data_IF_101555746117
#
_entry.id   IF_101555746117
#
_cell.length_a   1.000
_cell.length_b   1.000
_cell.length_c   1.000
_cell.angle_alpha   90.00
_cell.angle_beta   90.00
_cell.angle_gamma   90.00
#
_symmetry.space_group_name_H-M   'P 1'
#
loop_
_entity.id
_entity.type
_entity.pdbx_description
1 polymer ?
#
# COMPACT_ATOMS: atom_id res chain seq x y z
N UNK A 1 -3.61 38.34 -12.62
CA UNK A 1 -2.62 37.59 -13.96
C UNK A 1 -1.52 37.53 -13.34
N UNK A 2 -1.05 36.52 -12.40
CA UNK A 2 0.22 36.24 -11.59
C UNK A 2 0.51 34.37 -12.69
N UNK A 3 0.57 34.66 -14.22
CA UNK A 3 1.49 33.24 -14.46
C UNK A 3 3.14 33.82 -14.20
N UNK A 4 3.75 32.50 -13.71
CA UNK A 4 5.11 32.77 -13.76
C UNK A 4 5.40 32.34 -12.06
N UNK A 5 5.44 31.20 -11.94
CA UNK A 5 6.71 30.57 -11.39
C UNK A 5 5.84 28.67 -11.71
N UNK A 6 5.85 28.40 -12.14
CA UNK A 6 5.64 27.01 -12.71
C UNK A 6 7.33 26.80 -13.39
N UNK A 7 8.30 26.29 -12.54
CA UNK A 7 9.36 25.88 -12.91
C UNK A 7 8.81 24.57 -13.42
N UNK A 8 8.93 24.46 -14.84
CA UNK A 8 8.88 22.94 -15.39
C UNK A 8 9.50 22.16 -14.59
N UNK A 9 9.25 21.00 -14.02
CA UNK A 9 10.23 20.07 -13.60
C UNK A 9 10.21 19.16 -14.69
N UNK A 10 10.18 18.68 -15.97
CA UNK A 10 10.07 17.58 -16.54
C UNK A 10 9.50 16.24 -16.20
N UNK A 11 9.62 16.24 -15.16
CA UNK A 11 8.88 14.77 -14.56
C UNK A 11 7.95 15.20 -13.45
N UNK A 12 6.74 15.24 -13.12
CA UNK A 12 5.83 14.55 -11.99
C UNK A 12 5.31 13.69 -12.20
N UNK A 13 6.02 12.91 -12.49
CA UNK A 13 5.51 10.98 -12.65
C UNK A 13 6.13 9.85 -11.53
N UNK A 14 5.82 9.21 -11.24
CA UNK A 14 5.93 8.44 -10.50
C UNK A 14 5.80 6.74 -10.82
N UNK A 15 7.12 5.96 -11.51
CA UNK A 15 7.21 4.79 -11.77
C UNK A 15 7.13 3.27 -11.07
N UNK A 16 6.36 3.23 -10.99
CA UNK A 16 6.09 1.78 -9.90
C UNK A 16 5.83 0.58 -10.76
N UNK A 17 6.14 -0.28 -9.49
CA UNK A 17 6.31 -1.98 -9.94
C UNK A 17 6.02 -2.39 -8.53
N UNK A 18 4.60 -3.23 -8.96
CA UNK A 18 4.05 -3.74 -8.02
C UNK A 18 3.84 -5.53 -7.55
N UNK A 19 3.89 -6.29 -7.24
CA UNK A 19 4.37 -7.38 -7.22
C UNK A 19 3.43 -8.09 -6.00
N UNK A 20 2.85 -9.14 -6.44
CA UNK A 20 2.22 -9.80 -4.71
C UNK A 20 3.44 -10.99 -4.23
N UNK A 21 3.67 -10.78 -3.17
CA UNK A 21 4.63 -11.44 -2.75
C UNK A 21 4.12 -12.82 -2.83
N UNK A 22 4.98 -14.02 -2.96
CA UNK A 22 4.63 -15.60 -3.01
C UNK A 22 5.66 -16.03 -1.97
N UNK A 23 6.15 -15.82 -1.30
CA UNK A 23 7.08 -16.01 0.20
C UNK A 23 6.05 -17.45 0.75
N UNK A 24 4.80 -17.64 0.66
CA UNK A 24 3.80 -18.67 1.15
C UNK A 24 3.36 -19.51 0.11
N UNK A 25 4.00 -19.58 -1.27
CA UNK A 25 3.77 -20.06 -2.68
C UNK A 25 4.89 -21.73 -2.16
N UNK A 26 4.72 -22.33 -2.73
CA UNK A 26 5.59 -24.28 -3.43
C UNK A 26 5.46 -23.51 -4.75
N UNK A 27 6.39 -24.47 -5.54
CA UNK A 27 6.40 -24.65 -7.11
C UNK A 27 4.82 -24.70 -7.63
N UNK A 28 4.44 -25.24 -6.73
CA UNK A 28 3.07 -26.14 -6.93
C UNK A 28 2.26 -24.67 -7.62
N UNK A 29 2.28 -24.10 -6.41
CA UNK A 29 1.14 -22.80 -6.33
C UNK A 29 1.87 -22.02 -7.82
N UNK A 30 3.44 -21.73 -8.16
CA UNK A 30 3.99 -20.97 -8.94
C UNK A 30 3.42 -21.64 -9.81
N UNK A 31 3.46 -23.00 -10.48
CA UNK A 31 2.42 -23.13 -11.77
C UNK A 31 1.45 -23.75 -11.81
N UNK A 32 0.40 -22.98 -10.67
CA UNK A 32 -0.76 -22.63 -11.03
C UNK A 32 -1.23 -21.49 -11.53
N UNK A 33 -0.15 -20.64 -10.84
CA UNK A 33 -0.35 -18.92 -11.59
C UNK A 33 0.07 -19.10 -12.53
N UNK A 34 0.77 -19.86 -13.23
CA UNK A 34 1.63 -19.71 -14.41
C UNK A 34 0.77 -20.02 -15.61
N UNK A 35 0.22 -21.09 -15.37
CA UNK A 35 -1.12 -22.55 -16.03
C UNK A 35 -2.44 -21.47 -16.08
N UNK A 36 -2.72 -21.03 -15.32
CA UNK A 36 -4.17 -20.34 -15.14
C UNK A 36 -4.27 -18.89 -14.90
N UNK A 37 -3.56 -18.89 -13.43
CA UNK A 37 -3.90 -16.48 -13.41
C UNK A 37 -3.16 -15.91 -14.49
N UNK A 38 -2.68 -16.71 -15.70
CA UNK A 38 -2.04 -15.90 -17.22
C UNK A 38 -0.57 -15.53 -16.04
N UNK A 39 0.33 -15.25 -15.33
CA UNK A 39 1.33 -15.54 -15.03
C UNK A 39 2.34 -15.38 -15.89
N UNK A 40 3.11 -15.01 -17.14
CA UNK A 40 4.26 -14.97 -17.79
C UNK A 40 5.73 -14.80 -17.65
N UNK A 41 6.09 -14.13 -16.77
CA UNK A 41 7.19 -13.35 -16.24
C UNK A 41 7.13 -13.68 -14.43
N UNK A 42 8.57 -13.82 -14.03
CA UNK A 42 8.46 -14.11 -13.07
C UNK A 42 7.97 -15.22 -12.29
N UNK A 43 7.26 -14.73 -11.06
CA UNK A 43 6.58 -16.15 -10.11
C UNK A 43 5.54 -15.95 -9.69
N UNK A 44 5.18 -14.69 -10.40
CA UNK A 44 3.67 -14.48 -9.13
C UNK A 44 3.29 -13.19 -10.46
N UNK A 45 1.92 -12.63 -9.64
CA UNK A 45 1.19 -11.06 -10.11
C UNK A 45 1.21 -9.98 -9.75
N UNK A 46 1.78 -9.50 -11.12
CA UNK A 46 2.67 -8.13 -10.99
C UNK A 46 1.83 -7.06 -11.94
N UNK A 47 2.54 -5.76 -11.49
CA UNK A 47 1.67 -4.33 -12.34
C UNK A 47 2.69 -3.51 -12.76
N UNK A 48 2.89 -2.96 -13.57
CA UNK A 48 3.29 -1.69 -13.87
C UNK A 48 2.32 -0.44 -14.05
N UNK A 49 2.69 0.44 -12.94
CA UNK A 49 2.10 2.14 -13.06
C UNK A 49 2.79 3.48 -12.74
N UNK A 50 2.55 4.03 -13.78
CA UNK A 50 2.49 5.27 -13.60
C UNK A 50 1.40 6.01 -12.64
N UNK A 51 1.84 7.28 -11.88
CA UNK A 51 0.91 8.00 -11.02
C UNK A 51 1.47 9.39 -11.17
N UNK A 52 0.66 10.34 -10.76
CA UNK A 52 1.24 11.96 -9.91
C UNK A 52 2.36 11.78 -8.98
N UNK A 53 3.35 12.62 -9.29
CA UNK A 53 4.01 12.60 -8.04
C UNK A 53 3.81 13.28 -6.74
N UNK A 54 2.22 13.58 -6.61
CA UNK A 54 1.62 14.18 -5.68
C UNK A 54 0.82 13.35 -4.77
N UNK A 55 0.48 12.56 -5.64
CA UNK A 55 0.01 10.82 -4.97
C UNK A 55 0.30 10.67 -3.66
N UNK A 56 -0.41 10.47 -2.94
CA UNK A 56 -0.45 10.18 -1.23
C UNK A 56 -0.74 8.18 -0.83
N UNK A 57 -0.30 7.54 -0.15
CA UNK A 57 -0.25 6.18 0.07
C UNK A 57 -1.87 6.15 -0.28
N UNK A 58 -3.23 6.66 0.78
CA UNK A 58 -4.18 6.31 0.97
C UNK A 58 -4.51 6.33 -0.50
N UNK A 59 -4.65 7.82 -1.65
CA UNK A 59 -4.62 6.78 -3.05
C UNK A 59 -4.19 6.14 -3.08
N UNK A 60 -2.85 5.91 -3.25
CA UNK A 60 -2.51 4.66 -3.71
C UNK A 60 -3.25 3.19 -3.35
N UNK A 61 -3.95 3.02 -2.23
CA UNK A 61 -4.42 2.08 -1.80
C UNK A 61 -5.75 1.82 -2.54
N UNK A 62 -6.26 2.61 -2.81
CA UNK A 62 -7.54 2.86 -3.54
C UNK A 62 -7.00 1.86 -5.16
N UNK A 63 -6.24 2.83 -5.74
CA UNK A 63 -5.53 2.34 -6.66
C UNK A 63 -4.93 0.61 -6.98
N UNK A 64 -4.56 0.44 -5.95
CA UNK A 64 -4.07 -1.18 -5.66
C UNK A 64 -4.96 -2.05 -5.94
N UNK A 65 -6.43 -1.64 -5.11
CA UNK A 65 -7.43 -2.27 -4.89
C UNK A 65 -7.80 -2.71 -6.35
N UNK A 66 -8.07 -1.62 -6.75
CA UNK A 66 -8.71 -1.77 -8.67
C UNK A 66 -7.59 -2.47 -9.60
N UNK A 67 -5.81 -2.57 -8.88
CA UNK A 67 -4.96 -3.12 -9.65
C UNK A 67 -4.94 -4.48 -9.60
N UNK A 68 -5.34 -5.17 -8.27
CA UNK A 68 -5.62 -6.66 -8.33
C UNK A 68 -6.86 -7.48 -8.35
N UNK A 69 -7.76 -6.41 -7.72
CA UNK A 69 -9.54 -6.33 -7.88
C UNK A 69 -9.96 -7.18 -6.67
N UNK A 70 -9.53 -5.96 -5.88
CA UNK A 70 -9.60 -6.01 -4.40
C UNK A 70 -10.89 -5.12 -4.57
N UNK A 71 -12.23 -5.52 -3.32
CA UNK A 71 -13.36 -4.23 -3.26
C UNK A 71 -13.09 -3.90 -1.72
N UNK A 72 -11.79 -3.22 -1.08
CA UNK A 72 -11.70 -2.41 0.18
C UNK A 72 -12.82 -2.69 1.20
N UNK A 73 -12.99 -4.07 1.21
CA UNK A 73 -13.27 -4.68 2.76
C UNK A 73 -12.53 -5.02 4.29
N UNK A 74 -11.06 -4.68 3.73
CA UNK A 74 -10.78 -5.48 4.80
C UNK A 74 -9.34 -4.59 5.04
N UNK A 75 -8.49 -4.56 6.51
CA UNK A 75 -7.82 -3.32 6.74
C UNK A 75 -6.74 -2.95 5.81
N UNK A 76 -5.87 -2.49 5.43
CA UNK A 76 -4.62 -2.33 4.77
C UNK A 76 -3.85 -1.38 5.76
N UNK A 77 -2.29 -1.68 5.50
CA UNK A 77 -1.30 -0.44 5.70
C UNK A 77 0.02 -0.66 4.89
N UNK A 78 0.08 0.66 4.66
CA UNK A 78 1.55 0.34 4.08
C UNK A 78 3.01 0.65 5.30
N UNK A 79 4.06 -0.47 5.15
CA UNK A 79 4.94 -0.50 6.25
C UNK A 79 6.49 -0.37 5.15
N UNK A 80 6.94 -0.12 6.12
CA UNK A 80 8.67 0.02 5.86
C UNK A 80 9.45 -1.29 5.80
N UNK A 81 10.20 -1.73 4.86
CA UNK A 81 11.20 -3.23 5.52
C UNK A 81 11.48 -3.47 6.62
N UNK A 82 11.81 -4.58 7.34
CA UNK A 82 11.80 -4.83 8.57
C UNK A 82 12.85 -3.84 9.38
N UNK A 83 14.05 -4.39 8.50
CA UNK A 83 15.55 -3.30 8.77
C UNK A 83 15.25 -1.93 8.34
N UNK A 84 15.05 -1.51 7.57
CA UNK A 84 14.51 -0.55 7.34
C UNK A 84 13.76 0.73 9.17
N UNK A 85 12.87 0.06 8.97
CA UNK A 85 11.92 0.12 10.22
C UNK A 85 12.65 0.51 11.56
N UNK A 86 13.65 -0.86 12.16
CA UNK A 86 14.75 -1.19 12.91
C UNK A 86 15.47 -0.01 13.12
N UNK A 87 16.17 0.61 11.90
CA UNK A 87 17.13 1.25 11.57
C UNK A 87 16.48 2.45 11.84
N UNK A 88 15.74 3.24 11.21
CA UNK A 88 15.06 4.62 11.59
C UNK A 88 14.56 4.89 12.56
N UNK A 89 14.19 3.78 13.48
CA UNK A 89 13.69 3.57 15.11
C UNK A 89 14.74 3.64 15.78
N UNK A 90 15.84 3.40 15.31
CA UNK A 90 16.81 2.46 16.12
C UNK A 90 16.59 1.64 17.42
N UNK A 91 15.61 0.86 16.89
CA UNK A 91 15.51 -0.37 17.83
C UNK A 91 14.83 0.07 19.20
N UNK A 92 14.60 1.49 19.20
CA UNK A 92 13.90 2.11 20.89
C UNK A 92 12.68 2.94 20.17
N UNK A 93 11.80 2.14 21.59
CA UNK A 93 10.46 2.72 21.78
C UNK A 93 10.48 4.40 21.59
N UNK A 94 10.88 5.10 22.15
CA UNK A 94 10.80 6.33 22.29
C UNK A 94 11.10 7.14 21.83
N UNK A 95 12.23 6.61 20.77
CA UNK A 95 12.20 7.13 19.11
C UNK A 95 11.15 6.48 18.14
N UNK A 96 10.57 5.31 18.28
CA UNK A 96 9.19 4.65 17.52
C UNK A 96 8.26 5.93 18.19
N UNK A 97 8.08 6.15 19.16
CA UNK A 97 6.83 6.89 19.62
C UNK A 97 6.84 9.06 19.01
N UNK A 98 8.59 9.13 18.92
CA UNK A 98 8.48 10.40 19.15
C UNK A 98 8.50 10.77 17.06
N UNK A 99 8.08 9.26 16.46
CA UNK A 99 8.00 9.46 14.78
C UNK A 99 6.77 8.91 14.27
N UNK A 100 5.81 9.01 16.00
CA UNK A 100 4.17 8.86 15.93
C UNK A 100 3.61 9.78 15.20
N UNK A 101 2.50 10.06 14.41
CA UNK A 101 2.02 11.21 13.84
C UNK A 101 3.01 12.03 13.05
N UNK A 102 4.07 11.69 12.42
CA UNK A 102 5.10 12.24 11.88
C UNK A 102 5.28 11.42 10.98
N UNK A 103 5.18 10.11 11.03
CA UNK A 103 6.07 9.04 10.24
C UNK A 103 5.35 7.55 10.38
N UNK A 104 4.51 7.18 11.46
CA UNK A 104 3.76 6.43 12.11
C UNK A 104 2.24 6.48 12.36
N UNK A 105 1.55 5.87 11.87
CA UNK A 105 -0.30 5.91 12.43
C UNK A 105 -0.87 5.55 13.07
N UNK A 106 -0.06 5.19 14.25
CA UNK A 106 -0.53 3.89 15.77
C UNK A 106 -1.79 5.37 15.99
N UNK A 107 -2.65 4.44 15.58
CA UNK A 107 -4.39 5.07 16.55
C UNK A 107 -4.82 3.65 17.18
N UNK A 108 -4.68 3.49 18.28
CA UNK A 108 -5.65 2.64 19.05
C UNK A 108 -6.63 3.48 19.26
N UNK A 109 -7.74 2.94 18.78
CA UNK A 109 -9.46 3.42 19.11
C UNK A 109 -10.02 1.75 19.62
N UNK A 110 -10.94 2.66 20.22
CA UNK A 110 -11.62 0.64 20.87
C UNK A 110 -12.70 1.36 19.99
N UNK A 111 -12.99 2.43 19.24
CA UNK A 111 -13.74 2.03 18.26
C UNK A 111 -12.69 1.25 16.70
N UNK A 112 -13.33 0.11 16.56
CA UNK A 112 -12.82 -0.40 15.41
C UNK A 112 -13.04 0.13 14.12
N UNK A 113 -14.31 0.67 13.94
CA UNK A 113 -14.70 1.69 12.75
C UNK A 113 -13.55 3.09 12.11
N UNK A 114 -13.02 3.41 12.81
CA UNK A 114 -11.60 4.22 12.34
C UNK A 114 -10.93 3.94 10.54
N UNK A 115 -10.54 2.58 10.49
CA UNK A 115 -10.54 2.35 9.18
C UNK A 115 -11.00 1.36 8.37
N UNK A 116 -12.53 1.00 8.73
CA UNK A 116 -13.55 0.23 7.99
C UNK A 116 -13.84 1.51 6.53
N UNK A 117 -14.37 1.33 5.60
CA UNK A 117 -15.17 2.40 4.85
C UNK A 117 -16.49 1.60 5.01
N UNK A 118 -17.41 2.26 5.88
CA UNK A 118 -18.48 1.55 6.26
C UNK A 118 -19.46 1.68 5.15
N UNK A 119 -19.05 2.30 4.13
CA UNK A 119 -19.87 2.49 2.67
C UNK A 119 -19.79 1.17 2.22
N UNK A 120 -19.33 0.34 2.26
CA UNK A 120 -19.06 -0.97 1.70
C UNK A 120 -20.10 -2.14 2.86
N UNK A 121 -20.63 -1.72 3.58
CA UNK A 121 -21.60 -2.36 3.93
C UNK A 121 -22.53 -2.75 2.81
N UNK A 122 -22.56 -3.70 2.94
CA UNK A 122 -23.72 -4.78 1.70
C UNK A 122 -24.86 -4.24 1.18
N UNK A 123 -25.31 -2.61 1.07
CA UNK A 123 -26.58 -2.56 1.15
C UNK A 123 -26.68 -0.73 0.90
N UNK A 124 -25.54 -0.15 0.31
CA UNK A 124 -26.00 1.28 -0.78
C UNK A 124 -25.49 1.17 -2.30
N UNK A 125 -26.43 1.68 -2.63
CA UNK A 125 -26.98 1.90 -4.11
C UNK A 125 -25.59 3.09 -4.52
N UNK A 126 -24.63 2.56 -4.54
CA UNK A 126 -23.26 3.72 -4.91
C UNK A 126 -22.79 2.67 -5.81
N UNK A 127 -22.31 3.63 -7.26
CA UNK A 127 -21.50 2.78 -8.01
C UNK A 127 -19.92 3.03 -7.39
N UNK A 128 -19.61 1.70 -7.40
CA UNK A 128 -18.55 1.27 -6.30
C UNK A 128 -17.13 1.77 -7.25
N UNK A 129 -17.14 1.51 -8.46
CA UNK A 129 -16.06 2.03 -9.59
C UNK A 129 -16.11 3.49 -9.54
N UNK A 130 -17.12 4.34 -9.65
CA UNK A 130 -17.07 5.75 -9.77
C UNK A 130 -16.58 6.19 -8.29
N UNK A 131 -16.87 5.70 -7.19
CA UNK A 131 -16.50 5.62 -6.24
C UNK A 131 -15.03 5.78 -5.65
N UNK A 132 -14.41 4.10 -6.24
CA UNK A 132 -13.10 4.44 -5.88
C UNK A 132 -11.92 5.31 -7.41
N UNK A 133 -13.18 5.30 -8.27
CA UNK A 133 -12.03 6.23 -8.99
C UNK A 133 -11.29 7.85 -8.70
N UNK A 134 -12.88 8.25 -7.74
CA UNK A 134 -13.19 9.47 -6.85
C UNK A 134 -11.80 9.91 -6.11
N UNK A 135 -11.46 8.10 -5.36
CA UNK A 135 -10.18 8.20 -3.97
C UNK A 135 -9.20 8.16 -4.90
N UNK A 136 -8.80 7.56 -5.73
CA UNK A 136 -7.52 7.60 -6.75
C UNK A 136 -7.39 8.77 -7.80
N UNK A 137 -8.52 9.83 -7.87
CA UNK A 137 -8.10 10.81 -9.21
C UNK A 137 -7.65 11.85 -8.21
N UNK A 138 -7.22 13.21 -8.53
CA UNK A 138 -6.37 14.18 -7.76
C UNK A 138 -7.39 15.14 -7.69
N UNK A 139 -6.88 16.70 -7.93
CA UNK A 139 -5.60 16.83 -7.28
C UNK A 139 -5.60 16.15 -5.57
N UNK A 140 -4.26 15.27 -5.61
CA UNK A 140 -3.72 15.02 -3.62
C UNK A 140 -3.87 16.03 -2.72
N UNK A 141 -4.71 16.68 -2.33
CA UNK A 141 -4.22 17.48 -1.02
C UNK A 141 -4.75 16.82 0.16
N UNK A 142 -3.54 16.85 0.94
CA UNK A 142 -3.90 16.22 2.09
C UNK A 142 -4.45 17.14 3.12
N UNK A 143 -6.56 15.99 2.96
CA UNK A 143 -7.37 16.88 3.73
C UNK A 143 -7.54 17.20 5.00
N UNK A 144 -7.91 18.26 5.20
CA UNK A 144 -8.15 18.48 6.86
C UNK A 144 -8.12 17.65 8.04
N UNK A 145 -8.72 16.34 7.26
CA UNK A 145 -9.13 15.11 8.50
C UNK A 145 -7.24 14.96 9.01
N UNK A 146 -6.57 14.96 8.03
CA UNK A 146 -4.82 14.74 8.29
C UNK A 146 -4.00 15.63 9.00
N UNK A 147 -4.88 16.79 8.70
CA UNK A 147 -3.87 17.88 9.52
C UNK A 147 -4.09 17.46 10.88
N UNK A 148 -5.29 17.24 11.42
CA UNK A 148 -5.59 16.85 12.93
C UNK A 148 -5.26 15.70 13.58
N UNK A 149 -4.53 14.87 12.90
CA UNK A 149 -4.30 13.79 13.44
C UNK A 149 -2.77 14.02 13.74
N UNK A 150 -2.00 14.23 13.56
CA UNK A 150 -0.70 14.85 14.03
C UNK A 150 -0.72 15.40 15.07
N UNK A 151 -1.31 15.96 15.68
CA UNK A 151 -1.49 15.99 17.66
C UNK A 151 -2.65 15.22 18.14
N UNK A 152 -3.15 14.74 17.86
CA UNK A 152 -3.96 13.53 18.57
C UNK A 152 -3.12 12.18 18.52
N UNK A 153 -2.90 12.11 17.56
CA UNK A 153 -1.69 10.81 17.56
C UNK A 153 -0.54 11.10 18.77
N UNK A 154 -0.09 12.44 18.74
CA UNK A 154 1.25 11.83 19.71
C UNK A 154 0.74 12.38 20.67
N UNK A 155 -0.50 13.01 21.12
CA UNK A 155 -0.83 12.96 22.44
C UNK A 155 -1.10 12.08 22.89
N UNK A 156 -1.92 10.49 21.65
CA UNK A 156 -2.45 9.57 22.79
C UNK A 156 -0.99 8.84 22.61
N UNK A 157 0.12 8.53 22.03
CA UNK A 157 1.29 7.62 22.26
C UNK A 157 1.33 8.36 23.73
N UNK A 158 1.92 9.61 23.87
CA UNK A 158 2.69 9.89 24.77
C UNK A 158 1.73 9.98 26.04
N UNK A 159 0.62 9.92 25.99
CA UNK A 159 -0.48 9.27 27.49
C UNK A 159 -0.13 8.01 27.65
N UNK A 160 -0.10 6.96 27.01
CA UNK A 160 0.53 5.67 27.03
C UNK A 160 1.78 5.41 27.37
N UNK A 161 2.92 6.03 26.62
CA UNK A 161 4.18 6.26 27.37
C UNK A 161 3.92 6.45 28.91
N UNK A 162 3.23 7.49 29.18
CA UNK A 162 3.56 7.74 30.48
C UNK A 162 2.91 7.01 31.73
N UNK A 163 1.91 6.30 31.14
CA UNK A 163 1.04 5.11 32.18
C UNK A 163 2.29 4.16 32.68
N UNK A 164 3.42 4.16 31.41
CA UNK A 164 4.51 2.63 31.55
C UNK A 164 5.15 3.22 32.30
N UNK A 165 6.11 4.59 32.57
CA UNK A 165 6.99 5.19 33.37
C UNK A 165 6.67 5.17 34.90
N UNK A 166 5.18 4.94 35.45
CA UNK A 166 4.46 4.96 36.39
C UNK A 166 4.89 3.46 36.96
N UNK A 167 5.37 2.46 36.10
CA UNK A 167 5.49 0.65 36.34
C UNK A 167 6.64 0.56 36.60
N UNK A 168 8.00 1.32 36.79
CA UNK A 168 9.16 1.17 37.12
C UNK A 168 10.10 0.54 36.01
N UNK A 169 10.44 0.00 35.28
CA UNK A 169 11.21 -0.03 34.02
C UNK A 169 11.41 1.43 33.29
N UNK A 170 12.89 1.82 33.17
CA UNK A 170 13.09 2.73 32.94
C UNK A 170 12.45 2.60 30.89
N UNK A 171 11.45 3.20 30.29
CA UNK A 171 11.31 3.37 29.33
C UNK A 171 12.16 3.49 27.83
N UNK A 172 13.23 4.28 27.99
CA UNK A 172 14.39 4.33 27.53
C UNK A 172 15.04 3.05 27.05
N UNK A 173 15.08 1.97 28.31
CA UNK A 173 15.41 0.35 27.65
C UNK A 173 15.03 -0.36 26.85
N UNK A 174 13.25 0.57 26.65
CA UNK A 174 12.22 -0.70 25.86
C UNK A 174 12.61 -0.93 24.57
N UNK A 175 13.28 -1.66 24.04
CA UNK A 175 14.02 -2.21 22.46
C UNK A 175 12.61 -2.62 21.64
N UNK A 176 12.35 -2.41 20.56
CA UNK A 176 11.39 -2.22 19.55
C UNK A 176 10.74 -4.15 19.18
N UNK A 177 12.07 -5.00 19.09
CA UNK A 177 11.55 -6.41 19.03
C UNK A 177 11.27 -6.46 20.36
N UNK A 178 11.14 -5.93 21.39
CA UNK A 178 10.39 -5.94 22.68
C UNK A 178 9.42 -5.58 22.64
N UNK A 179 8.48 -5.02 21.64
CA UNK A 179 7.10 -4.44 20.97
C UNK A 179 6.17 -6.03 21.56
N UNK A 180 7.12 -6.85 21.07
CA UNK A 180 6.14 -8.43 21.04
C UNK A 180 5.95 -8.88 22.63
N UNK A 181 7.17 -8.18 23.74
CA UNK A 181 7.03 -8.30 25.47
C UNK A 181 6.27 -6.91 25.95
N UNK A 182 5.83 -6.34 25.30
CA UNK A 182 5.21 -4.98 25.69
C UNK A 182 3.72 -5.49 26.20
N UNK A 183 3.34 -5.13 27.22
CA UNK A 183 2.11 -5.34 27.19
C UNK A 183 1.35 -4.19 28.19
N UNK A 184 0.19 -3.93 27.47
CA UNK A 184 -0.65 -2.77 28.27
C UNK A 184 -1.28 -3.12 29.70
N UNK A 185 -1.32 -4.67 29.72
CA UNK A 185 -2.77 -5.47 30.50
C UNK A 185 -3.20 -5.57 29.71
N UNK A 186 -3.36 -5.43 28.29
CA UNK A 186 -4.58 -5.68 27.08
C UNK A 186 -4.33 -6.19 26.25
N UNK A 187 -4.26 -7.45 25.91
CA UNK A 187 -3.76 -8.69 24.93
C UNK A 187 -4.01 -7.98 23.34
N UNK A 188 -5.59 -7.47 23.27
CA UNK A 188 -6.11 -7.16 22.37
C UNK A 188 -4.83 -5.91 22.03
N UNK A 189 -4.70 -4.71 22.91
CA UNK A 189 -3.73 -3.23 22.37
C UNK A 189 -2.68 -3.97 22.08
N UNK A 190 -1.92 -4.92 22.75
CA UNK A 190 -0.66 -5.00 22.44
C UNK A 190 -0.43 -5.86 21.25
N UNK A 191 -1.67 -6.69 20.84
CA UNK A 191 -1.47 -7.13 19.56
C UNK A 191 -1.53 -6.50 18.27
N UNK A 192 -2.43 -5.76 18.20
CA UNK A 192 -2.81 -4.38 17.60
C UNK A 192 -1.30 -3.77 17.48
N UNK A 193 -0.70 -3.20 18.57
CA UNK A 193 0.35 -2.41 18.58
C UNK A 193 1.55 -3.23 18.08
N UNK A 194 1.47 -4.21 18.02
CA UNK A 194 2.80 -5.30 17.34
C UNK A 194 2.26 -5.29 15.70
N UNK A 195 1.29 -5.83 15.60
CA UNK A 195 0.55 -6.00 13.64
C UNK A 195 0.97 -4.62 13.05
N UNK A 196 0.93 -3.22 13.97
CA UNK A 196 0.91 -1.85 13.22
C UNK A 196 1.57 -1.02 13.28
N UNK A 197 2.57 -1.33 14.64
CA UNK A 197 4.34 -0.51 14.80
C UNK A 197 4.63 0.37 13.61
N UNK A 198 4.50 -0.63 12.40
CA UNK A 198 5.62 -0.21 11.34
C UNK A 198 4.31 0.44 10.19
N UNK A 199 2.95 0.81 11.03
CA UNK A 199 2.06 1.42 9.38
C UNK A 199 2.51 3.04 9.24
N UNK A 200 2.54 3.24 8.25
CA UNK A 200 2.88 4.54 7.34
C UNK A 200 1.43 5.36 7.50
N UNK A 201 1.94 6.57 7.91
CA UNK A 201 0.61 7.72 7.79
C UNK A 201 0.09 7.69 6.46
N UNK A 202 -0.87 7.06 6.07
CA UNK A 202 -1.92 7.51 4.64
C UNK A 202 -1.74 8.73 3.57
N UNK A 203 -1.78 9.57 4.37
CA UNK A 203 -1.27 11.32 3.70
C UNK A 203 -0.01 11.28 3.41
N UNK A 204 1.46 10.39 3.75
CA UNK A 204 2.67 10.52 3.07
C UNK A 204 2.60 10.19 1.72
N UNK A 205 3.00 12.13 0.77
CA UNK A 205 3.45 11.51 -0.66
C UNK A 205 3.95 10.04 -0.68
N UNK A 206 3.82 9.27 -1.57
CA UNK A 206 4.50 8.01 -2.00
C UNK A 206 6.05 8.27 -2.21
N UNK A 207 6.35 9.77 -2.90
CA UNK A 207 7.17 9.85 -3.47
C UNK A 207 8.40 10.66 -2.66
N UNK A 208 8.08 11.07 -1.01
CA UNK A 208 8.50 11.48 -0.23
C UNK A 208 8.84 10.13 0.54
N UNK A 209 8.54 9.20 0.76
CA UNK A 209 8.56 7.90 1.35
C UNK A 209 9.71 6.51 0.52
N UNK A 210 9.39 6.62 -0.73
CA UNK A 210 9.71 5.65 -1.91
C UNK A 210 10.68 6.05 -2.31
N UNK A 211 12.16 6.05 -2.99
CA UNK A 211 12.77 6.09 -3.83
C UNK A 211 13.29 5.35 -5.01
N UNK A 212 13.33 6.27 -5.91
CA UNK A 212 13.95 5.27 -7.13
C UNK A 212 14.60 4.32 -7.06
N UNK A 213 14.58 3.39 -7.82
CA UNK A 213 16.22 2.65 -7.75
C UNK A 213 17.60 3.25 -8.36
N UNK A 214 18.31 3.72 -7.46
CA UNK A 214 19.65 4.17 -7.64
C UNK A 214 19.54 5.73 -6.61
N UNK A 215 18.63 6.14 -6.40
CA UNK A 215 18.27 7.20 -5.68
C UNK A 215 18.99 7.04 -4.24
N UNK A 216 19.31 8.19 -3.14
CA UNK A 216 19.99 8.03 -2.16
C UNK A 216 18.59 8.32 -1.24
N UNK A 217 18.84 6.99 -0.28
CA UNK A 217 17.52 7.39 0.66
C UNK A 217 18.24 7.66 1.82
N UNK A 218 17.40 8.68 2.59
CA UNK A 218 17.40 9.45 4.25
C UNK A 218 17.95 8.63 5.64
N UNK A 219 18.41 9.18 6.08
CA UNK A 219 18.52 8.66 7.61
C UNK A 219 17.91 8.80 8.59
N UNK A 220 17.65 8.02 9.89
CA UNK A 220 16.54 8.59 10.58
C UNK A 220 16.83 10.57 11.04
N UNK A 221 17.81 11.22 10.68
CA UNK A 221 17.77 12.48 11.01
C UNK A 221 16.84 12.91 9.61
N UNK A 222 16.89 12.28 8.39
CA UNK A 222 16.25 13.01 7.55
C UNK A 222 14.88 12.71 7.45
N UNK A 223 13.72 12.77 8.27
CA UNK A 223 12.56 11.91 8.32
C UNK A 223 11.51 12.98 7.55
N UNK A 224 10.66 12.86 7.05
CA UNK A 224 9.58 13.46 6.37
C UNK A 224 9.07 13.70 7.67
N UNK A 225 8.87 14.98 7.77
CA UNK A 225 8.24 15.02 8.99
C UNK A 225 6.95 15.47 7.83
N UNK A 226 5.61 15.56 9.00
CA UNK A 226 4.54 15.87 8.63
C UNK A 226 4.24 17.07 8.02
N UNK A 227 3.81 17.55 6.75
CA UNK A 227 2.55 17.90 7.17
C UNK A 227 2.41 19.62 7.29
N UNK A 228 3.21 19.65 7.96
CA UNK A 228 2.69 21.27 7.87
C UNK A 228 2.60 22.07 6.75
N UNK A 229 1.62 22.34 6.25
CA UNK A 229 1.14 23.32 5.12
C UNK A 229 2.46 24.14 5.63
N UNK A 230 2.93 24.24 3.61
CA UNK A 230 3.79 24.78 3.61
C UNK A 230 4.01 26.54 3.29
N UNK A 231 4.38 26.92 4.78
CA UNK A 231 4.78 28.12 4.79
C UNK A 231 6.34 27.99 5.19
N UNK A 232 7.51 28.22 5.17
CA UNK A 232 8.20 28.97 5.20
C UNK A 232 9.39 27.68 5.97
N UNK A 233 9.36 26.56 5.68
CA UNK A 233 10.92 25.43 5.85
C UNK A 233 11.56 25.74 4.70
N UNK A 234 12.80 26.77 5.03
CA UNK A 234 13.71 26.67 3.61
C UNK A 234 14.34 24.96 3.48
N UNK A 235 14.44 25.18 2.42
CA UNK A 235 14.91 23.77 1.63
C UNK A 235 16.09 22.69 2.40
N UNK A 236 15.65 22.29 3.26
CA UNK A 236 16.03 20.73 3.40
C UNK A 236 15.24 19.64 3.01
N UNK A 237 16.26 19.27 1.84
CA UNK A 237 15.87 18.18 0.81
C UNK A 237 15.43 16.99 1.94
N UNK A 238 14.39 16.34 1.92
CA UNK A 238 14.10 15.51 2.53
C UNK A 238 14.31 14.26 1.78
N UNK A 239 15.29 13.37 2.18
CA UNK A 239 15.04 12.30 1.23
C UNK A 239 14.37 11.22 1.59
N UNK A 240 14.31 10.47 0.39
CA UNK A 240 13.18 8.68 0.59
C UNK A 240 13.61 7.82 1.38
N UNK A 241 13.00 7.46 2.09
CA UNK A 241 12.87 6.50 3.37
C UNK A 241 13.46 5.22 2.83
N UNK A 242 13.12 4.62 1.59
CA UNK A 242 13.17 3.22 1.38
C UNK A 242 13.46 2.92 -0.23
N UNK A 243 14.06 1.72 -0.65
CA UNK A 243 13.80 1.54 -2.15
C UNK A 243 12.80 0.40 -2.58
N UNK A 244 11.77 0.12 -1.31
CA UNK A 244 10.89 -0.96 -1.42
C UNK A 244 9.92 -0.43 -0.42
N UNK A 245 8.79 -0.46 -0.59
CA UNK A 245 7.54 0.01 0.19
C UNK A 245 7.10 -1.68 0.49
N UNK A 246 6.40 -1.70 1.95
CA UNK A 246 5.68 -2.94 1.83
C UNK A 246 3.53 -2.84 2.29
N UNK A 247 2.84 -2.58 1.21
CA UNK A 247 2.10 -2.97 1.21
C UNK A 247 0.80 -3.95 1.61
N UNK A 248 0.26 -4.39 3.04
CA UNK A 248 -0.50 -5.46 3.46
C UNK A 248 -2.20 -5.09 3.41
N UNK A 249 -2.99 -5.87 2.93
CA UNK A 249 -4.54 -5.94 2.66
C UNK A 249 -4.98 -7.65 3.30
N UNK A 250 -6.10 -7.76 4.11
CA UNK A 250 -6.78 -8.82 4.86
C UNK A 250 -6.81 -9.06 5.90
N UNK A 251 -5.82 -7.94 6.84
CA UNK A 251 -5.73 -8.45 8.18
C UNK A 251 -4.86 -9.69 8.46
N UNK A 252 -3.82 -9.78 9.62
CA UNK A 252 -2.84 -10.98 9.39
C UNK A 252 -1.81 -11.27 8.31
N UNK A 253 -1.79 -10.43 7.36
CA UNK A 253 -0.65 -10.18 6.68
C UNK A 253 -0.97 -11.26 5.30
N UNK A 254 -2.22 -11.17 5.09
CA UNK A 254 -3.08 -12.61 4.12
C UNK A 254 -2.54 -11.84 2.45
N UNK A 255 -2.36 -10.79 1.95
CA UNK A 255 -2.01 -10.37 1.21
C UNK A 255 -1.15 -9.30 1.47
N UNK A 256 0.16 -9.73 0.79
CA UNK A 256 1.52 -8.51 0.71
C UNK A 256 1.81 -8.22 -0.50
N UNK A 257 1.88 -6.96 -1.20
CA UNK A 257 2.22 -6.29 -2.26
C UNK A 257 3.18 -5.69 -1.84
N UNK A 258 4.33 -5.77 -2.59
CA UNK A 258 6.11 -4.98 -2.37
C UNK A 258 5.79 -4.47 -3.63
N UNK A 259 6.27 -3.12 -3.43
CA UNK A 259 6.04 -1.69 -4.09
C UNK A 259 7.38 -1.39 -4.38
N UNK A 260 7.91 -1.15 -5.51
CA UNK A 260 9.23 -0.61 -6.20
C UNK A 260 9.11 0.44 -6.74
N UNK A 261 9.60 1.74 -6.49
CA UNK A 261 9.86 2.62 -7.15
C UNK A 261 11.22 2.55 -8.50
N UNK A 262 10.45 2.81 -9.84
CA UNK A 262 11.81 2.87 -10.98
C UNK A 262 11.99 4.36 -11.45
N UNK A 263 12.77 3.89 -12.22
CA UNK A 263 13.65 5.28 -12.90
C UNK A 263 12.72 5.78 -13.88
N UNK A 264 12.31 4.90 -14.70
CA UNK A 264 11.53 5.06 -15.60
C UNK A 264 10.40 3.59 -16.44
N UNK A 265 10.28 3.01 -17.53
CA UNK A 265 10.06 1.71 -18.42
C UNK A 265 10.69 1.42 -19.24
N UNK A 266 11.91 2.09 -19.44
CA UNK A 266 13.30 1.78 -20.30
C UNK A 266 13.25 -0.03 -20.48
N UNK A 267 13.84 -0.97 -19.71
CA UNK A 267 13.60 -2.25 -19.45
C UNK A 267 12.78 -2.67 -19.90
N UNK A 268 11.09 -2.45 -19.90
CA UNK A 268 9.96 -3.11 -20.68
C UNK A 268 9.58 -2.84 -21.66
N UNK A 269 10.26 -1.27 -22.24
CA UNK A 269 10.65 -1.46 -24.19
C UNK A 269 12.03 -2.30 -24.46
N UNK A 270 12.62 -2.29 -23.75
CA UNK A 270 14.27 -3.37 -24.18
C UNK A 270 13.80 -4.83 -24.26
N UNK A 271 13.20 -5.20 -23.00
CA UNK A 271 12.21 -6.57 -23.18
C UNK A 271 11.51 -6.62 -23.85
N UNK A 272 10.35 -5.83 -25.05
CA UNK A 272 9.02 -5.78 -25.86
C UNK A 272 8.43 -6.43 -25.14
N UNK A 273 7.90 -5.59 -24.01
CA UNK A 273 6.77 -5.97 -22.63
C UNK A 273 6.04 -4.81 -23.65
N UNK A 274 6.39 -3.96 -23.65
CA UNK A 274 5.49 -2.51 -24.18
C UNK A 274 6.22 -1.68 -25.24
N UNK A 275 5.82 -1.00 -25.90
CA UNK A 275 6.07 -0.25 -26.89
C UNK A 275 6.01 1.12 -26.27
N UNK A 276 7.31 2.41 -27.01
CA UNK A 276 6.76 3.36 -26.24
C UNK A 276 5.52 4.45 -26.04
N UNK A 277 5.12 4.13 -27.78
CA UNK A 277 3.51 4.97 -27.58
C UNK A 277 3.17 4.60 -26.41
N UNK A 278 2.85 3.15 -25.72
CA UNK A 278 2.27 2.94 -24.89
C UNK A 278 2.44 3.48 -23.61
N UNK A 279 3.33 3.46 -23.13
CA UNK A 279 4.54 4.73 -22.17
C UNK A 279 3.46 6.16 -22.53
N UNK A 280 4.17 6.79 -23.32
CA UNK A 280 4.05 7.99 -23.98
C UNK A 280 2.25 8.77 -23.81
N UNK A 281 1.48 7.65 -23.82
CA UNK A 281 -0.01 7.75 -24.20
C UNK A 281 -0.17 7.22 -22.54
N UNK A 282 0.43 6.37 -21.43
CA UNK A 282 0.21 6.32 -20.34
C UNK A 282 0.75 7.61 -19.92
N UNK A 283 1.70 8.15 -20.05
CA UNK A 283 2.19 9.29 -19.68
C UNK A 283 1.19 10.62 -19.25
N UNK A 284 0.84 11.01 -20.56
CA UNK A 284 -0.43 11.53 -20.91
C UNK A 284 -1.26 11.49 -20.17
N UNK A 285 -2.26 10.87 -20.42
CA UNK A 285 -3.21 10.13 -19.60
C UNK A 285 -3.03 10.71 -17.92
N UNK A 286 -1.99 10.39 -17.39
CA UNK A 286 -1.61 10.06 -16.27
C UNK A 286 -1.53 11.82 -15.88
N UNK A 287 -0.99 12.75 -17.04
CA UNK A 287 -0.67 13.85 -17.07
C UNK A 287 -2.56 15.12 -16.99
N UNK A 288 -3.05 14.19 -18.08
CA UNK A 288 -4.70 15.17 -18.39
C UNK A 288 -5.58 14.72 -17.41
N UNK A 289 -5.58 13.50 -16.89
CA UNK A 289 -6.63 12.76 -15.73
C UNK A 289 -6.40 13.25 -14.18
N UNK A 290 -5.25 13.42 -13.94
CA UNK A 290 -4.60 12.98 -12.70
C UNK A 290 -4.65 12.14 -11.99
N UNK A 291 -4.71 10.99 -12.35
CA UNK A 291 -5.08 9.54 -11.73
C UNK A 291 -3.76 8.69 -12.32
N UNK A 292 -3.87 7.85 -11.73
CA UNK A 292 -2.85 6.44 -12.14
C UNK A 292 -3.22 5.69 -13.06
N UNK A 293 -2.32 5.08 -14.10
CA UNK A 293 -2.56 4.29 -15.16
C UNK A 293 -1.89 2.92 -15.64
N UNK A 294 -2.54 2.10 -15.59
CA UNK A 294 -1.87 0.81 -15.91
C UNK A 294 -0.92 0.75 -16.95
N UNK A 295 0.44 0.44 -17.13
CA UNK A 295 0.69 0.44 -17.89
C UNK A 295 0.93 -1.13 -18.51
N UNK A 296 1.56 -1.94 -17.68
CA UNK A 296 1.61 -3.14 -17.99
C UNK A 296 1.09 -4.02 -16.83
N UNK A 297 0.35 -5.40 -17.26
CA UNK A 297 -0.07 -6.54 -16.22
C UNK A 297 0.45 -7.54 -16.57
N UNK A 298 0.55 -8.54 -15.17
CA UNK A 298 1.49 -10.15 -15.73
C UNK A 298 0.38 -10.43 -14.83
N UNK A 299 -0.21 -11.58 -15.14
CA UNK A 299 -1.39 -12.36 -14.43
C UNK A 299 -2.41 -11.65 -13.92
N UNK A 300 -2.94 -12.38 -13.77
CA UNK A 300 -4.70 -11.73 -13.73
C UNK A 300 -5.44 -11.01 -12.30
N UNK A 301 -6.75 -10.35 -11.81
CA UNK A 301 -7.22 -10.60 -10.90
C UNK A 301 -6.89 -11.18 -9.99
N UNK A 302 -6.76 -10.85 -8.93
CA UNK A 302 -7.41 -11.90 -7.51
C UNK A 302 -8.82 -11.51 -7.21
N UNK A 303 -8.45 -12.21 -5.93
CA UNK A 303 -10.13 -11.68 -5.20
C UNK A 303 -10.34 -11.52 -3.46
N UNK A 304 -11.46 -11.14 -2.90
CA UNK A 304 -11.29 -10.97 -1.52
C UNK A 304 -11.64 -12.62 -0.97
N UNK A 305 -11.67 -12.64 0.40
CA UNK A 305 -12.27 -13.81 0.25
C UNK A 305 -11.48 -15.33 -0.11
N UNK A 306 -10.55 -15.24 -0.42
CA UNK A 306 -9.67 -16.79 -0.42
C UNK A 306 -8.70 -16.76 0.17
N UNK A 307 -8.67 -16.59 1.25
CA UNK A 307 -7.43 -16.45 2.76
C UNK A 307 -6.33 -15.75 2.25
N UNK A 308 -5.47 -16.03 1.11
CA UNK A 308 -4.00 -15.46 0.65
C UNK A 308 -3.88 -16.03 -0.68
N UNK A 309 -2.25 -15.85 -1.14
CA UNK A 309 -1.87 -16.22 -2.33
C UNK A 309 -2.11 -17.75 -2.84
N UNK A 310 -1.53 -18.95 -1.94
CA UNK A 310 -1.90 -20.27 -2.10
C UNK A 310 -3.46 -20.13 -1.71
N UNK A 311 -4.03 -20.38 -0.88
CA UNK A 311 -5.73 -20.12 -0.94
C UNK A 311 -6.49 -20.11 -2.39
N UNK A 312 -5.81 -18.41 -3.39
CA UNK A 312 -6.39 -18.12 -4.79
C UNK A 312 -5.56 -19.15 -6.06
N UNK A 313 -5.02 -19.93 -5.30
CA UNK A 313 -4.46 -20.86 -6.20
C UNK A 313 -5.60 -22.26 -6.36
N UNK A 314 -5.43 -22.38 -4.88
CA UNK A 314 -6.40 -23.44 -4.82
C UNK A 314 -7.81 -23.33 -5.49
N UNK A 315 -8.35 -21.76 -5.36
CA UNK A 315 -9.66 -21.41 -5.88
C UNK A 315 -9.52 -21.76 -7.55
N UNK A 316 -8.05 -21.56 -7.94
CA UNK A 316 -8.05 -21.68 -9.70
C UNK A 316 -8.05 -22.99 -9.44
N UNK A 317 -7.26 -23.88 -9.40
CA UNK A 317 -7.28 -25.33 -9.12
C UNK A 317 -8.37 -26.13 -8.96
N UNK A 318 -9.45 -25.62 -8.39
CA UNK A 318 -11.16 -25.92 -7.96
C UNK A 318 -11.76 -25.66 -9.10
N UNK A 319 -11.16 -24.47 -10.00
CA UNK A 319 -11.97 -24.24 -11.36
C UNK A 319 -11.14 -25.27 -12.66
N UNK A 320 -10.14 -24.92 -12.67
CA UNK A 320 -9.31 -25.40 -14.04
C UNK A 320 -9.15 -27.15 -13.80
N UNK A 321 -8.62 -27.64 -12.81
CA UNK A 321 -8.32 -28.96 -11.88
C UNK A 321 -9.11 -29.70 -11.87
N UNK A 322 -10.52 -29.22 -11.21
CA UNK A 322 -11.02 -29.93 -10.53
C UNK A 322 -12.22 -30.62 -10.96
N UNK A 323 -11.78 -32.19 -11.12
CA UNK A 323 -12.75 -33.01 -11.61
C UNK A 323 -14.37 -33.25 -10.89
N UNK A 324 -14.83 -32.45 -10.05
CA UNK A 324 -15.67 -32.59 -8.83
C UNK A 324 -16.63 -30.93 -9.68
N UNK A 325 -17.58 -31.26 -10.90
CA UNK A 325 -17.71 -30.46 -11.16
C UNK A 325 -19.04 -29.51 -10.17
N UNK A 326 -19.28 -30.07 -8.85
CA UNK A 326 -19.79 -29.06 -8.17
C UNK A 326 -19.00 -28.28 -7.48
N UNK A 327 -18.20 -28.70 -7.05
CA UNK A 327 -16.92 -27.89 -6.65
C UNK A 327 -16.93 -26.60 -7.40
N UNK A 328 -16.21 -26.80 -8.70
CA UNK A 328 -16.02 -26.02 -10.21
C UNK A 328 -16.97 -24.61 -9.84
N UNK A 329 -18.49 -25.33 -10.08
CA UNK A 329 -19.48 -24.55 -9.89
C UNK A 329 -19.72 -23.52 -8.99
N UNK A 330 -19.69 -24.26 -7.74
CA UNK A 330 -19.13 -23.23 -6.20
C UNK A 330 -17.90 -22.12 -6.08
N UNK A 331 -16.89 -22.91 -6.77
CA UNK A 331 -15.84 -21.75 -7.09
C UNK A 331 -16.04 -20.78 -8.48
N UNK A 332 -16.95 -21.22 -9.12
CA UNK A 332 -17.52 -19.92 -10.24
C UNK A 332 -18.72 -19.05 -9.87
N UNK A 333 -19.26 -19.43 -8.56
CA UNK A 333 -20.28 -18.69 -8.30
C UNK A 333 -20.03 -17.96 -7.06
N UNK A 334 -18.72 -18.37 -6.24
CA UNK A 334 -17.98 -17.73 -5.29
C UNK A 334 -17.38 -16.86 -5.98
N UNK A 335 -16.81 -17.03 -7.12
CA UNK A 335 -15.66 -15.44 -8.02
C UNK A 335 -16.66 -14.72 -8.23
N UNK A 336 -18.04 -14.60 -9.02
CA UNK A 336 -18.96 -13.74 -9.64
C UNK A 336 -19.26 -12.92 -8.67
N UNK A 337 -19.59 -13.27 -7.20
CA UNK A 337 -19.82 -12.29 -6.01
C UNK A 337 -18.84 -11.73 -5.47
N UNK A 338 -17.78 -12.15 -5.89
CA UNK A 338 -16.66 -10.84 -5.59
C UNK A 338 -16.32 -10.38 -6.99
N UNK A 339 -16.62 -10.59 -8.04
CA UNK A 339 -16.58 -9.65 -9.06
C UNK A 339 -15.03 -10.24 -9.97
N UNK A 340 -15.60 -11.33 -9.56
CA UNK A 340 -14.41 -12.19 -10.48
C UNK A 340 -14.99 -12.97 -11.72
N UNK A 341 -14.02 -12.90 -12.85
CA UNK A 341 -14.90 -12.83 -14.01
C UNK A 341 -13.75 -14.20 -15.05
N UNK A 342 -13.92 -14.69 -15.07
CA UNK A 342 -12.65 -15.97 -15.86
C UNK A 342 -12.58 -15.21 -17.13
N UNK A 343 -13.51 -14.46 -17.74
CA UNK A 343 -13.49 -14.04 -19.20
C UNK A 343 -12.43 -12.94 -19.45
N UNK A 344 -12.61 -12.07 -17.97
CA UNK A 344 -11.98 -10.87 -17.60
C UNK A 344 -10.26 -11.09 -17.44
N UNK A 345 -9.72 -12.20 -17.09
CA UNK A 345 -8.44 -12.39 -16.44
C UNK A 345 -7.27 -11.66 -17.84
N UNK A 346 -7.59 -11.31 -18.96
CA UNK A 346 -6.58 -11.00 -19.68
C UNK A 346 -7.09 -9.58 -19.98
N UNK A 347 -8.07 -9.26 -19.13
CA UNK A 347 -8.66 -7.60 -19.79
C UNK A 347 -7.77 -6.76 -19.41
N UNK A 348 -7.37 -5.75 -20.26
CA UNK A 348 -6.60 -4.35 -19.66
C UNK A 348 -7.25 -3.78 -18.34
N UNK A 349 -6.54 -3.45 -17.35
CA UNK A 349 -7.14 -2.73 -15.89
C UNK A 349 -7.12 -1.11 -16.33
N UNK A 350 -8.68 -0.79 -16.28
CA UNK A 350 -8.96 0.82 -16.62
C UNK A 350 -8.49 1.24 -15.23
N UNK A 351 -7.79 2.00 -14.80
CA UNK A 351 -8.21 3.36 -14.07
C UNK A 351 -8.48 4.65 -14.39
#
# INVERSE_FOLDING_TARGET
MDKDCAYKREDNLVYLYLEIDNRRCTEKETKILKQYAGVKYGETISRYIVMPQDMHLEALHYAIQRLFGWIDRYRYAFKLPDDVFYSITKDNVCKWASLTGDLFAYIWSDNEAGYFNPLFQDNKEVDIEEFFAQQYTGPYIAGYRFSKMHSVIKTAVQMELEKLSDNNDSVAAFNIENLSTFTSGDVKKDDFLKENANTLLPCMYVSSVLAAKGEKVGTDQEIPKHGRYYRNIEDTEVLPLTHKLIYTYGGESKWVVNIVRLKNFSSLIEDGLVCMSRVNDAENAVKEKHRPFCVFKDGANVLDDVDDLPGYCEFLHDIFEGCNIEKMKKALKFGRRRDWHIEEMNEPIIL
#
